data_IF_196526863332
#
_entry.id   IF_196526863332
#
_cell.length_a   1.000
_cell.length_b   1.000
_cell.length_c   1.000
_cell.angle_alpha   90.00
_cell.angle_beta   90.00
_cell.angle_gamma   90.00
#
_symmetry.space_group_name_H-M   'P 1'
#
loop_
_entity.id
_entity.type
_entity.pdbx_description
1 polymer ?
#
# COMPACT_ATOMS: atom_id res chain seq x y z
N UNK A 1 -45.02 -36.32 26.46
CA UNK A 1 -44.01 -35.14 26.35
C UNK A 1 -44.49 -33.90 26.42
N UNK A 2 -44.40 -32.71 26.87
CA UNK A 2 -44.78 -31.86 27.26
C UNK A 2 -44.84 -30.43 25.79
N UNK A 3 -45.94 -30.09 25.65
CA UNK A 3 -45.41 -28.97 24.56
C UNK A 3 -44.43 -28.14 24.44
N UNK A 4 -43.94 -27.42 25.70
CA UNK A 4 -42.96 -27.15 26.42
C UNK A 4 -41.75 -27.48 26.01
N UNK A 5 -41.29 -28.91 26.49
CA UNK A 5 -40.08 -29.27 25.90
C UNK A 5 -39.03 -28.99 24.84
N UNK A 6 -40.88 -29.52 23.61
CA UNK A 6 -40.53 -29.05 22.01
C UNK A 6 -40.07 -27.63 21.56
N UNK A 7 -40.52 -26.81 22.23
CA UNK A 7 -40.39 -25.65 22.35
C UNK A 7 -38.96 -24.98 22.77
N UNK A 8 -38.48 -26.08 23.76
CA UNK A 8 -37.18 -25.56 24.49
C UNK A 8 -36.04 -25.84 23.58
N UNK A 9 -35.81 -27.16 23.30
CA UNK A 9 -35.26 -27.89 22.22
C UNK A 9 -34.98 -26.81 20.77
N UNK A 10 -36.05 -26.17 20.61
CA UNK A 10 -35.78 -25.15 19.03
C UNK A 10 -35.69 -23.90 19.69
N UNK A 11 -35.18 -23.55 20.17
CA UNK A 11 -34.59 -21.77 21.00
C UNK A 11 -33.49 -22.52 21.05
N UNK A 12 -32.89 -23.57 21.82
CA UNK A 12 -31.54 -23.81 22.13
C UNK A 12 -30.78 -24.38 20.54
N UNK A 13 -31.69 -24.69 19.74
CA UNK A 13 -31.36 -25.42 18.18
C UNK A 13 -30.58 -24.07 17.51
N UNK A 14 -31.41 -23.05 17.73
CA UNK A 14 -31.10 -21.39 16.98
C UNK A 14 -30.13 -21.03 17.59
N UNK A 15 -30.06 -21.23 18.96
CA UNK A 15 -28.83 -19.90 19.42
C UNK A 15 -27.31 -21.39 18.98
N UNK A 16 -26.81 -22.47 18.53
CA UNK A 16 -26.13 -22.67 17.83
C UNK A 16 -25.55 -22.51 16.24
N UNK A 17 -26.66 -21.61 15.29
CA UNK A 17 -26.52 -21.32 14.48
C UNK A 17 -25.95 -19.93 14.37
N UNK A 18 -26.53 -19.27 15.39
CA UNK A 18 -25.57 -18.28 15.14
C UNK A 18 -23.84 -18.02 15.32
N UNK A 19 -23.19 -18.81 15.62
CA UNK A 19 -21.71 -18.93 15.38
C UNK A 19 -21.47 -18.72 13.96
N UNK A 20 -21.81 -17.58 13.22
CA UNK A 20 -21.15 -17.22 12.08
C UNK A 20 -19.38 -17.37 12.37
N UNK A 21 -18.75 -17.89 12.95
CA UNK A 21 -17.89 -17.57 12.70
C UNK A 21 -17.10 -17.19 11.15
N UNK A 22 -16.96 -15.78 11.20
CA UNK A 22 -16.37 -15.29 9.64
C UNK A 22 -15.00 -16.27 9.31
N UNK A 23 -14.70 -16.97 8.46
CA UNK A 23 -14.29 -17.74 7.77
C UNK A 23 -12.47 -17.03 7.73
N UNK A 24 -11.72 -16.82 8.91
CA UNK A 24 -10.42 -15.93 8.72
C UNK A 24 -10.03 -16.09 7.22
N UNK A 25 -9.48 -14.99 6.69
CA UNK A 25 -8.51 -14.97 5.80
C UNK A 25 -7.37 -15.92 5.68
N UNK A 26 -7.42 -17.11 5.24
CA UNK A 26 -6.14 -18.28 5.47
C UNK A 26 -5.40 -17.21 4.47
N UNK A 27 -3.57 -16.57 4.46
CA UNK A 27 -2.73 -16.32 4.10
C UNK A 27 -1.47 -16.40 4.68
N UNK A 28 -0.55 -17.09 4.40
CA UNK A 28 0.61 -17.98 5.46
C UNK A 28 2.07 -16.99 4.74
N UNK A 29 1.96 -16.77 3.70
CA UNK A 29 3.21 -15.85 3.77
C UNK A 29 3.35 -14.71 4.32
N UNK A 30 3.33 -14.33 5.33
CA UNK A 30 3.61 -12.87 5.96
C UNK A 30 5.18 -12.34 5.51
N UNK A 31 5.44 -11.82 4.65
CA UNK A 31 7.13 -11.22 4.97
C UNK A 31 7.70 -10.49 5.96
N UNK A 32 6.36 -9.83 6.55
CA UNK A 32 6.54 -8.61 7.86
C UNK A 32 5.99 -9.46 8.93
N UNK A 33 6.13 -10.33 9.18
CA UNK A 33 5.58 -11.14 10.22
C UNK A 33 6.02 -10.79 11.47
N UNK A 34 7.75 -10.09 11.48
CA UNK A 34 8.35 -9.76 12.51
C UNK A 34 8.23 -8.48 12.59
N UNK A 35 7.77 -7.51 12.02
CA UNK A 35 7.22 -6.17 12.44
C UNK A 35 6.30 -6.24 13.09
N UNK A 36 6.47 -5.17 14.54
CA UNK A 36 5.47 -4.36 15.11
C UNK A 36 4.40 -3.83 14.26
N UNK A 37 3.25 -4.51 14.86
CA UNK A 37 1.46 -4.94 14.61
C UNK A 37 1.25 -3.05 14.57
N UNK A 38 1.01 -2.00 13.84
CA UNK A 38 1.03 -0.57 14.19
C UNK A 38 -0.01 -0.45 13.66
N UNK A 39 -0.79 -1.39 13.27
CA UNK A 39 -2.44 -1.33 12.86
C UNK A 39 -3.05 -1.77 14.14
N UNK A 40 -3.40 -0.79 14.98
CA UNK A 40 -4.33 -1.46 16.22
C UNK A 40 -5.57 -1.31 16.12
N UNK A 41 -6.81 -2.09 15.79
CA UNK A 41 -8.67 -2.07 15.76
C UNK A 41 -8.72 -3.01 16.65
N UNK A 42 -9.72 -2.66 16.96
CA UNK A 42 -10.47 -3.30 18.29
C UNK A 42 -11.34 -4.63 17.68
N UNK A 43 -10.99 -5.36 17.93
CA UNK A 43 -12.16 -6.97 17.57
C UNK A 43 -11.64 -7.11 16.29
N UNK A 44 -10.91 -6.93 15.27
CA UNK A 44 -10.47 -7.13 13.99
C UNK A 44 -8.70 -7.70 14.10
N UNK A 45 -8.17 -9.04 13.32
CA UNK A 45 -7.36 -8.98 12.90
C UNK A 45 -6.45 -8.64 11.85
N UNK A 46 -5.24 -7.73 12.06
CA UNK A 46 -5.13 -6.37 11.15
C UNK A 46 -3.81 -7.17 10.82
N UNK A 47 -3.39 -8.01 10.77
CA UNK A 47 -2.32 -8.99 10.19
C UNK A 47 -2.10 -8.72 9.10
N UNK A 48 -3.47 -9.41 8.32
CA UNK A 48 -3.34 -9.26 6.35
C UNK A 48 -2.88 -7.89 6.34
N UNK A 49 -3.69 -6.77 6.64
CA UNK A 49 -3.85 -5.66 6.53
C UNK A 49 -2.26 -5.20 6.69
N UNK A 50 -1.90 -4.81 7.54
CA UNK A 50 -0.17 -4.78 7.62
C UNK A 50 0.64 -5.35 6.72
N UNK A 51 0.33 -6.34 6.49
CA UNK A 51 1.07 -7.17 5.39
C UNK A 51 0.90 -6.43 4.04
N UNK A 52 -0.37 -5.85 3.85
CA UNK A 52 -0.92 -5.36 2.72
C UNK A 52 0.14 -3.90 2.67
N UNK A 53 0.24 -3.03 4.14
CA UNK A 53 0.55 -1.80 3.84
C UNK A 53 1.89 -1.82 3.99
N UNK A 54 2.91 -2.74 4.42
CA UNK A 54 4.61 -2.91 4.31
C UNK A 54 4.74 -3.81 2.95
N UNK A 55 4.03 -4.63 2.39
CA UNK A 55 4.17 -5.17 1.00
C UNK A 55 3.59 -3.75 -0.65
N UNK A 56 3.04 -2.82 0.15
CA UNK A 56 2.90 -1.41 -0.61
C UNK A 56 3.95 -0.34 -0.47
N UNK A 57 4.56 -0.57 0.95
CA UNK A 57 5.52 0.28 0.79
C UNK A 57 7.18 -0.04 0.44
N UNK A 58 7.32 -1.44 0.57
CA UNK A 58 8.30 -1.75 -0.12
C UNK A 58 8.74 -1.72 -1.63
N UNK A 59 7.29 -1.86 -2.14
CA UNK A 59 7.11 -1.69 -3.74
C UNK A 59 7.17 -0.81 -4.05
N UNK A 60 6.62 0.90 -3.37
CA UNK A 60 6.87 1.87 -3.79
C UNK A 60 8.20 2.79 -3.22
N UNK A 61 9.08 2.23 -2.23
CA UNK A 61 10.06 2.37 -1.92
C UNK A 61 11.00 2.10 -2.71
N UNK A 62 11.17 1.17 -3.01
CA UNK A 62 11.90 0.61 -4.26
C UNK A 62 12.06 1.03 -5.74
N UNK A 63 10.69 1.72 -6.23
CA UNK A 63 10.86 1.75 -7.42
C UNK A 63 10.81 3.59 -7.56
N UNK A 64 10.04 4.68 -6.67
CA UNK A 64 10.17 5.88 -6.77
C UNK A 64 11.18 6.89 -6.01
N UNK A 65 11.90 5.87 -5.07
CA UNK A 65 13.10 6.11 -4.54
C UNK A 65 14.19 5.16 -4.00
N UNK A 66 14.41 4.76 -5.22
CA UNK A 66 15.42 3.43 -5.42
C UNK A 66 16.83 3.57 -4.13
N UNK A 67 17.53 4.52 -5.05
CA UNK A 67 18.58 4.43 -3.78
C UNK A 67 18.29 5.05 -2.64
N UNK A 68 17.92 6.06 -1.67
CA UNK A 68 17.83 6.23 -0.65
C UNK A 68 16.69 5.37 0.49
N UNK A 69 15.59 4.78 -0.79
CA UNK A 69 14.13 4.17 0.30
C UNK A 69 13.43 4.79 1.12
N UNK A 70 13.49 6.08 1.00
CA UNK A 70 12.80 7.39 1.70
C UNK A 70 11.20 7.07 1.60
N UNK A 71 10.35 6.64 2.26
CA UNK A 71 8.95 6.57 2.47
C UNK A 71 8.36 6.87 2.15
N UNK A 72 8.85 8.60 2.85
CA UNK A 72 8.51 9.59 2.99
C UNK A 72 7.75 10.43 1.23
N UNK A 73 9.06 10.42 0.77
CA UNK A 73 9.53 10.72 -0.60
C UNK A 73 8.42 9.90 -1.69
N UNK A 74 8.80 8.43 -1.34
CA UNK A 74 7.75 7.50 -1.80
C UNK A 74 6.74 7.74 -2.10
N UNK A 75 5.86 7.86 -0.61
CA UNK A 75 4.32 8.34 -0.95
C UNK A 75 3.87 9.49 -1.41
N UNK A 76 4.62 10.29 -1.30
CA UNK A 76 4.47 11.62 -1.94
C UNK A 76 4.59 11.62 -3.53
N UNK A 77 5.52 10.74 -4.07
CA UNK A 77 5.61 10.61 -5.43
C UNK A 77 4.47 9.37 -5.97
N UNK A 78 4.26 8.50 -5.57
CA UNK A 78 3.04 6.95 -5.81
C UNK A 78 1.37 8.62 -5.86
N UNK A 79 1.44 8.72 -4.57
CA UNK A 79 0.06 9.63 -4.41
C UNK A 79 0.06 10.52 -5.44
N UNK A 80 1.09 11.21 -6.15
CA UNK A 80 0.37 11.92 -7.48
C UNK A 80 0.15 11.12 -8.37
N UNK A 81 0.81 10.02 -8.64
CA UNK A 81 0.94 9.11 -9.89
C UNK A 81 -0.40 8.49 -9.68
N UNK A 82 -0.94 8.18 -8.55
CA UNK A 82 -2.06 7.24 -8.01
C UNK A 82 -3.02 8.43 -8.48
N UNK A 83 -3.82 9.54 -7.81
CA UNK A 83 -4.77 10.36 -8.10
C UNK A 83 -4.95 11.02 -9.53
N UNK A 84 -3.23 11.13 -10.02
CA UNK A 84 -3.61 11.39 -11.39
C UNK A 84 -4.10 10.22 -12.68
N UNK A 85 -4.00 8.97 -12.07
CA UNK A 85 -3.85 7.72 -12.88
C UNK A 85 -3.50 7.36 -13.65
N UNK A 86 -1.92 7.53 -12.99
CA UNK A 86 -0.84 7.73 -14.00
C UNK A 86 0.45 6.41 -13.44
N UNK A 87 0.02 5.66 -12.73
CA UNK A 87 0.58 4.93 -11.90
C UNK A 87 1.14 3.73 -12.70
N UNK A 88 2.14 3.29 -13.18
CA UNK A 88 2.25 2.21 -14.09
C UNK A 88 2.69 1.10 -13.16
N UNK A 89 1.41 0.11 -12.55
CA UNK A 89 1.61 -0.59 -11.34
C UNK A 89 2.44 -2.15 -11.94
N UNK A 90 2.51 -2.27 -13.06
CA UNK A 90 3.32 -3.28 -13.96
C UNK A 90 4.69 -3.23 -13.58
N UNK A 91 5.30 -1.83 -13.61
CA UNK A 91 6.64 -1.76 -13.61
C UNK A 91 7.09 -1.80 -12.36
N UNK A 92 6.47 -1.72 -11.11
CA UNK A 92 6.75 -1.62 -9.48
C UNK A 92 5.96 -3.12 -8.63
N UNK A 93 5.25 -3.18 -8.78
CA UNK A 93 3.95 -4.34 -7.94
C UNK A 93 5.05 -5.52 -8.24
N UNK A 94 5.12 -6.19 -6.92
CA UNK A 94 5.78 -7.31 -6.95
C UNK A 94 4.98 -8.52 -6.84
N UNK A 95 5.47 -9.79 -7.22
CA UNK A 95 4.52 -10.93 -7.08
C UNK A 95 4.07 -11.25 -5.20
N UNK A 96 5.13 -10.61 -4.62
CA UNK A 96 4.29 -10.82 -2.94
C UNK A 96 3.05 -10.03 -2.72
N UNK A 97 3.66 -8.69 -3.20
CA UNK A 97 2.06 -7.70 -3.21
C UNK A 97 1.35 -8.62 -4.06
N UNK A 98 1.17 -9.52 -5.18
CA UNK A 98 0.38 -9.83 -5.76
C UNK A 98 -0.75 -11.08 -4.78
N UNK A 99 0.53 -11.59 -4.23
CA UNK A 99 -0.24 -12.94 -3.02
C UNK A 99 -1.31 -12.43 -2.18
N UNK A 100 -0.49 -10.97 -1.57
CA UNK A 100 -1.59 -10.58 -0.42
C UNK A 100 -2.55 -9.93 -1.36
N UNK A 101 -2.70 -9.44 -2.48
CA UNK A 101 -3.81 -8.34 -3.26
C UNK A 101 -4.67 -9.82 -3.45
N UNK A 102 -4.71 -11.41 -3.56
CA UNK A 102 -5.81 -12.15 -3.79
C UNK A 102 -6.15 -12.95 -2.14
N UNK A 103 -5.47 -12.92 -1.46
CA UNK A 103 -5.85 -12.85 -0.13
C UNK A 103 -6.87 -11.41 0.40
N UNK A 104 -6.91 -10.51 0.09
CA UNK A 104 -7.43 -9.75 0.10
C UNK A 104 -8.46 -9.24 -0.16
N UNK A 105 -8.61 -10.03 -1.62
CA UNK A 105 -9.88 -10.57 -2.44
C UNK A 105 -11.00 -11.46 -1.74
N UNK A 106 -10.21 -12.21 -0.54
CA UNK A 106 -10.81 -12.89 0.17
C UNK A 106 -12.20 -12.17 0.99
N UNK A 107 -11.52 -11.52 1.29
CA UNK A 107 -12.02 -10.22 2.64
C UNK A 107 -13.88 -10.08 2.14
N UNK A 108 -14.94 -10.49 2.35
CA UNK A 108 -15.38 -9.90 1.54
C UNK A 108 -16.93 -8.55 2.49
N UNK A 109 -15.94 -8.60 3.67
CA UNK A 109 -16.68 -6.71 4.23
C UNK A 109 -15.68 -6.12 3.42
N UNK A 110 -14.16 -6.07 2.96
CA UNK A 110 -13.41 -4.81 2.51
C UNK A 110 -13.82 -4.52 1.07
N UNK A 111 -14.37 -5.25 0.20
CA UNK A 111 -14.80 -4.90 -1.57
C UNK A 111 -16.70 -5.13 -1.38
N UNK A 112 -16.75 -4.14 -2.37
CA UNK A 112 -18.19 -3.95 -2.68
C UNK A 112 -18.39 -4.57 -4.24
N UNK A 113 -19.30 -5.46 -4.34
CA UNK A 113 -19.42 -5.68 -5.72
C UNK A 113 -18.80 -5.79 -6.88
N UNK A 114 -18.84 -4.45 -7.30
CA UNK A 114 -18.34 -3.70 -8.30
C UNK A 114 -16.65 -3.67 -8.47
N UNK A 115 -16.25 -4.54 -7.13
CA UNK A 115 -14.81 -4.61 -6.83
C UNK A 115 -14.30 -2.72 -5.98
N UNK A 116 -15.10 -2.22 -5.97
CA UNK A 116 -14.89 -0.98 -5.29
C UNK A 116 -14.55 -1.20 -3.65
N UNK A 117 -13.50 -0.30 -2.52
CA UNK A 117 -13.73 -0.24 -1.45
C UNK A 117 -14.81 -0.08 -0.74
N UNK A 118 -15.38 -0.80 0.21
CA UNK A 118 -16.12 -0.86 0.76
C UNK A 118 -15.81 -0.11 1.68
N UNK A 119 -16.52 1.50 2.05
CA UNK A 119 -15.82 2.13 3.29
C UNK A 119 -16.51 2.47 4.50
N UNK A 120 -17.81 1.33 4.46
CA UNK A 120 -18.18 0.79 5.70
C UNK A 120 -17.58 -0.25 6.71
N UNK A 121 -16.67 -0.92 6.01
CA UNK A 121 -15.88 -2.41 6.48
C UNK A 121 -15.30 -1.67 7.54
N UNK A 122 -15.17 -2.75 8.91
CA UNK A 122 -14.57 -2.74 9.71
C UNK A 122 -13.25 -2.07 9.99
N UNK A 123 -12.08 -2.40 9.03
CA UNK A 123 -11.05 -1.62 9.15
C UNK A 123 -11.13 -0.31 8.70
N UNK A 124 -11.92 -0.08 7.86
CA UNK A 124 -12.03 1.41 7.44
C UNK A 124 -12.51 2.55 8.66
N UNK A 125 -13.71 1.81 9.05
CA UNK A 125 -13.83 2.47 10.68
C UNK A 125 -13.19 2.55 11.88
N UNK A 126 -11.75 1.54 11.63
CA UNK A 126 -10.77 1.60 12.65
C UNK A 126 -10.19 2.95 11.90
N UNK A 127 -9.38 2.93 10.25
CA UNK A 127 -8.57 3.48 9.87
C UNK A 127 -8.93 4.82 9.93
N UNK A 128 -10.26 5.19 9.68
CA UNK A 128 -10.62 6.58 9.62
C UNK A 128 -10.92 7.42 11.25
N UNK A 129 -11.33 6.18 12.20
CA UNK A 129 -11.31 6.49 13.65
C UNK A 129 -9.45 7.02 14.59
N UNK A 130 -8.45 6.66 13.75
CA UNK A 130 -7.46 6.92 14.05
C UNK A 130 -6.27 7.70 13.07
N UNK A 131 -7.08 8.58 11.94
CA UNK A 131 -6.04 9.59 11.27
C UNK A 131 -5.37 10.46 12.72
N UNK A 132 -3.86 10.62 12.48
CA UNK A 132 -3.40 11.97 13.08
C UNK A 132 -3.94 13.22 13.25
N UNK A 133 -4.34 13.43 12.12
CA UNK A 133 -5.35 14.53 11.41
C UNK A 133 -6.72 14.48 11.49
N UNK A 134 -7.11 15.43 12.33
CA UNK A 134 -8.59 15.61 13.06
C UNK A 134 -9.75 15.99 11.68
N UNK A 135 -9.01 17.06 10.86
CA UNK A 135 -9.48 17.29 9.65
C UNK A 135 -9.73 16.66 8.86
N UNK A 136 -8.63 15.30 8.32
CA UNK A 136 -8.66 14.53 7.60
C UNK A 136 -9.86 13.51 8.12
N UNK A 137 -9.90 12.97 9.59
CA UNK A 137 -10.83 12.71 9.64
C UNK A 137 -12.52 12.74 10.11
N UNK A 138 -12.61 13.50 9.88
CA UNK A 138 -13.78 14.69 9.81
C UNK A 138 -14.38 14.62 8.33
N UNK A 139 -13.30 15.20 7.92
CA UNK A 139 -13.83 15.12 6.31
C UNK A 139 -14.26 13.37 5.52
N UNK A 140 -13.36 12.40 5.92
CA UNK A 140 -13.38 11.30 5.41
C UNK A 140 -14.88 10.28 6.03
N UNK A 141 -14.94 10.68 7.56
CA UNK A 141 -16.48 10.43 8.15
C UNK A 141 -17.78 11.09 7.36
N UNK A 142 -17.50 12.64 7.33
CA UNK A 142 -18.84 13.09 6.48
C UNK A 142 -18.97 12.46 4.84
N UNK A 143 -17.87 12.08 4.43
CA UNK A 143 -18.09 11.64 3.22
C UNK A 143 -19.23 9.97 3.21
N UNK A 144 -18.41 9.61 4.01
CA UNK A 144 -19.00 8.09 4.30
C UNK A 144 -20.30 8.27 4.41
N UNK A 145 -20.87 9.64 5.66
CA UNK A 145 -22.56 9.26 6.18
C UNK A 145 -23.12 9.82 4.71
N UNK A 146 -22.71 10.85 4.22
CA UNK A 146 -22.91 10.88 3.04
C UNK A 146 -23.40 10.30 1.71
N UNK A 147 -22.96 8.82 2.02
CA UNK A 147 -22.50 7.75 0.87
C UNK A 147 -21.83 8.59 -0.79
N UNK A 148 -21.11 10.26 -0.05
CA UNK A 148 -20.17 10.79 -1.42
C UNK A 148 -18.43 10.23 -1.30
N UNK A 149 -18.57 9.43 -0.55
CA UNK A 149 -17.43 8.87 -0.44
C UNK A 149 -15.96 8.40 -2.03
N UNK A 150 -15.27 8.64 -2.11
CA UNK A 150 -14.21 8.61 -3.36
C UNK A 150 -12.94 8.64 -2.93
N UNK A 151 -11.97 7.96 -4.13
CA UNK A 151 -10.65 8.66 -3.76
C UNK A 151 -10.35 9.85 -4.51
N UNK A 152 -10.94 10.48 -4.96
CA UNK A 152 -11.09 11.85 -5.86
C UNK A 152 -11.97 13.21 -5.06
N UNK A 153 -12.82 12.46 -4.39
CA UNK A 153 -12.75 13.82 -3.49
C UNK A 153 -12.11 13.91 -1.75
N UNK A 154 -11.60 12.55 -1.47
CA UNK A 154 -10.80 12.59 -0.16
C UNK A 154 -9.20 12.44 -0.58
N UNK A 155 -9.26 12.55 -1.79
CA UNK A 155 -7.10 12.65 -2.15
C UNK A 155 -7.55 14.08 -2.10
N UNK A 156 -8.09 15.36 -2.29
CA UNK A 156 -8.19 16.41 -2.36
C UNK A 156 -7.70 17.21 -1.11
N UNK A 157 -8.18 17.23 -0.20
CA UNK A 157 -7.74 17.24 1.40
C UNK A 157 -6.52 16.20 1.81
N UNK A 158 -6.25 14.94 1.57
CA UNK A 158 -4.86 13.96 1.63
C UNK A 158 -4.28 14.73 1.37
N UNK A 159 -4.15 15.18 -0.28
CA UNK A 159 -3.12 15.75 -0.70
C UNK A 159 -2.05 16.59 0.27
N UNK A 160 -2.17 17.42 0.91
CA UNK A 160 -1.40 18.11 1.78
C UNK A 160 -0.80 17.44 2.88
N UNK A 161 -1.29 16.23 3.08
CA UNK A 161 -0.99 15.53 4.24
C UNK A 161 0.17 14.27 3.80
N UNK A 162 -0.19 13.65 3.01
CA UNK A 162 0.61 12.65 2.58
C UNK A 162 2.08 12.42 2.58
N UNK A 163 2.78 13.31 2.68
CA UNK A 163 4.21 13.27 3.19
C UNK A 163 4.29 12.95 3.89
N UNK A 164 3.30 12.87 4.92
CA UNK A 164 3.76 12.57 6.10
C UNK A 164 2.85 11.44 6.65
N UNK A 165 2.70 10.80 5.44
CA UNK A 165 2.24 8.90 5.66
C UNK A 165 2.45 7.91 6.32
N UNK A 166 3.38 7.93 5.90
CA UNK A 166 4.37 7.05 6.71
C UNK A 166 4.54 7.64 8.18
N UNK A 167 4.31 8.61 9.05
CA UNK A 167 3.84 8.73 10.08
C UNK A 167 3.00 7.80 10.70
N UNK A 168 1.82 8.40 9.89
CA UNK A 168 0.37 8.33 10.38
C UNK A 168 -0.07 6.33 9.68
N UNK A 169 -0.02 5.92 10.25
CA UNK A 169 -0.03 4.35 10.07
C UNK A 169 -1.61 4.24 9.46
N UNK A 170 -2.34 4.59 9.70
CA UNK A 170 -3.84 4.82 9.41
C UNK A 170 -3.62 4.90 8.10
N UNK A 171 -3.59 6.62 7.84
CA UNK A 171 -3.07 7.48 6.35
C UNK A 171 -2.83 6.63 5.76
N UNK A 172 -1.33 5.63 6.20
CA UNK A 172 -0.64 4.93 5.16
C UNK A 172 -1.40 3.56 4.49
N UNK A 173 -2.28 2.88 5.05
CA UNK A 173 -3.09 2.37 5.08
C UNK A 173 -4.82 2.51 4.68
N UNK A 174 -4.98 3.58 4.57
CA UNK A 174 -6.03 4.41 3.53
C UNK A 174 -5.50 3.96 2.22
N UNK A 175 -4.09 4.62 1.96
CA UNK A 175 -3.51 4.90 0.61
C UNK A 175 -3.45 3.34 -0.33
N UNK A 176 -2.31 2.95 0.97
CA UNK A 176 -2.25 1.30 0.36
C UNK A 176 -3.39 0.61 0.09
N UNK A 177 -4.78 0.51 0.67
CA UNK A 177 -5.79 -0.25 0.49
C UNK A 177 -6.74 0.45 -1.18
N UNK A 178 -7.08 1.93 -0.70
CA UNK A 178 -7.91 2.33 -1.62
C UNK A 178 -7.40 2.95 -3.05
N UNK A 179 -5.96 3.62 -2.79
CA UNK A 179 -5.28 3.93 -3.56
C UNK A 179 -4.81 3.35 -4.37
N UNK A 180 -3.85 1.67 -4.02
CA UNK A 180 -3.33 1.16 -4.38
C UNK A 180 -3.71 -0.94 -4.93
N UNK A 181 -4.39 -1.04 -3.85
CA UNK A 181 -4.87 -2.51 -3.51
C UNK A 181 -5.99 -2.51 -4.55
N UNK A 182 -6.67 -1.42 -4.55
CA UNK A 182 -7.83 -1.40 -5.43
C UNK A 182 -8.20 -0.78 -7.28
N UNK A 183 -7.01 -0.36 -7.20
CA UNK A 183 -6.34 -0.41 -8.66
C UNK A 183 -5.65 -1.61 -9.43
N UNK A 184 -5.32 -3.03 -8.42
CA UNK A 184 -4.72 -3.62 -8.54
C UNK A 184 -5.79 -5.16 -9.32
N UNK A 185 -7.19 -4.53 -9.36
CA UNK A 185 -8.27 -5.27 -9.99
C UNK A 185 -8.36 -5.23 -11.30
N UNK A 186 -7.45 -3.92 -11.77
CA UNK A 186 -7.35 -3.81 -13.23
C UNK A 186 -6.13 -4.21 -14.13
N UNK A 187 -5.37 -5.17 -13.56
CA UNK A 187 -4.21 -5.47 -13.86
C UNK A 187 -4.42 -6.92 -14.33
N UNK A 188 -3.45 -7.53 -14.55
CA UNK A 188 -3.36 -8.51 -15.36
C UNK A 188 -2.48 -9.37 -14.60
N UNK A 189 -2.44 -10.43 -14.13
CA UNK A 189 -1.34 -10.91 -12.99
C UNK A 189 -0.38 -11.49 -13.59
N UNK A 190 -0.29 -11.89 -15.45
CA UNK A 190 0.87 -12.77 -16.16
C UNK A 190 1.57 -11.23 -16.43
N UNK A 191 1.26 -10.01 -16.17
CA UNK A 191 2.29 -9.04 -16.43
C UNK A 191 3.13 -8.80 -15.36
N UNK A 192 2.83 -9.22 -14.16
CA UNK A 192 3.75 -8.95 -13.06
C UNK A 192 5.04 -10.02 -13.28
N UNK A 193 5.98 -9.58 -13.41
CA UNK A 193 7.52 -10.61 -13.05
C UNK A 193 8.55 -10.09 -12.06
N UNK A 194 8.90 -11.17 -12.03
CA UNK A 194 9.93 -11.13 -10.11
C UNK A 194 11.28 -9.88 -10.75
N UNK A 195 11.69 -9.14 -10.36
CA UNK A 195 12.54 -8.14 -9.67
C UNK A 195 13.85 -8.71 -9.86
N UNK A 196 14.58 -9.28 -10.41
CA UNK A 196 16.03 -9.82 -9.74
C UNK A 196 16.68 -8.09 -10.14
N UNK A 197 16.99 -8.19 -8.55
CA UNK A 197 18.09 -6.98 -8.48
C UNK A 197 19.29 -7.05 -9.02
N UNK A 198 19.41 -6.35 -9.89
CA UNK A 198 20.41 -6.41 -10.14
C UNK A 198 21.80 -6.16 -9.07
N UNK A 199 22.73 -7.46 -8.91
CA UNK A 199 23.59 -7.52 -8.00
C UNK A 199 24.94 -6.51 -8.29
N UNK A 200 24.96 -5.89 -6.88
CA UNK A 200 26.05 -4.71 -7.20
C UNK A 200 27.45 -5.27 -7.19
N UNK A 201 27.82 -5.58 -8.17
CA UNK A 201 29.27 -6.34 -8.67
C UNK A 201 29.57 -5.14 -9.67
N UNK A 202 29.61 -3.63 -9.51
CA UNK A 202 30.09 -2.73 -10.68
C UNK A 202 30.70 -2.11 -10.09
N UNK A 203 31.62 -1.82 -8.69
CA UNK A 203 32.35 -0.55 -8.33
C UNK A 203 34.07 -1.21 -8.70
N UNK A 204 34.80 -0.01 -9.09
CA UNK A 204 36.41 0.30 -9.92
C UNK A 204 36.85 -0.60 -10.59
N UNK A 205 36.83 0.01 -11.74
CA UNK A 205 38.49 0.18 -12.53
C UNK A 205 38.42 1.68 -12.92
N UNK A 206 38.88 2.65 -11.94
CA UNK A 206 39.63 3.56 -12.35
C UNK A 206 40.86 3.58 -12.96
N UNK A 207 41.27 3.83 -14.25
CA UNK A 207 42.07 4.80 -14.55
C UNK A 207 43.41 4.22 -14.28
N UNK A 208 44.00 3.28 -15.22
CA UNK A 208 45.55 3.64 -15.92
C UNK A 208 45.36 3.77 -17.18
N UNK A 209 45.53 4.65 -18.05
CA UNK A 209 46.73 4.87 -19.48
C UNK A 209 46.35 5.98 -19.79
N UNK A 210 47.24 7.03 -19.30
CA UNK A 210 47.28 8.36 -20.11
C UNK A 210 48.69 8.75 -20.38
N UNK A 211 49.67 8.25 -21.01
CA UNK A 211 51.07 8.17 -21.04
C UNK A 211 51.17 9.37 -22.56
N UNK A 212 51.06 10.77 -22.15
CA UNK A 212 51.90 11.79 -23.15
C UNK A 212 52.27 11.27 -24.32
N UNK A 213 51.53 12.04 -25.02
CA UNK A 213 52.57 12.67 -26.23
C UNK A 213 52.36 13.96 -26.41
N UNK A 214 53.33 14.64 -26.18
CA UNK A 214 53.39 15.93 -26.48
C UNK A 214 54.16 15.87 -27.65
N UNK A 215 53.74 16.79 -29.36
CA UNK A 215 54.47 17.06 -30.28
C UNK A 215 54.59 18.59 -30.52
N UNK A 216 55.69 19.33 -30.59
CA UNK A 216 55.92 20.26 -30.87
C UNK A 216 55.12 21.46 -32.07
N UNK A 217 54.64 22.36 -31.80
CA UNK A 217 54.99 23.36 -32.87
C UNK A 217 55.25 24.87 -32.33
N UNK A 218 56.24 25.58 -32.64
CA UNK A 218 56.71 26.13 -32.77
C UNK A 218 55.99 27.79 -32.95
N UNK A 219 56.13 28.31 -31.80
CA UNK A 219 56.38 30.09 -31.72
C UNK A 219 56.27 31.11 -32.72
N UNK A 220 55.37 32.18 -33.03
CA UNK A 220 55.80 33.25 -33.35
C UNK A 220 55.62 34.27 -32.26
N UNK A 221 56.42 34.95 -32.10
CA UNK A 221 56.36 36.25 -31.38
C UNK A 221 55.45 37.56 -31.59
N UNK A 222 55.02 38.36 -30.32
CA UNK A 222 55.08 39.78 -30.95
C UNK A 222 55.13 40.39 -29.37
N UNK A 223 55.08 41.69 -28.73
CA UNK A 223 55.33 42.08 -27.64
C UNK A 223 54.72 42.72 -26.57
N UNK A 224 54.83 42.74 -25.70
CA UNK A 224 53.62 43.84 -24.61
C UNK A 224 54.29 45.30 -24.46
N UNK A 225 53.49 46.13 -23.96
CA UNK A 225 53.14 47.25 -23.47
C UNK A 225 54.21 47.04 -22.17
#
# INVERSE_FOLDING_TARGET
>A
MSKTTLKLTFIVLCLTLFNCKKESVSFNNYKYANEENVLICENLDTKLYLEALLSFEDDIASYYDKKNKNIRRAHSFYFREAIANKAKYEEFVTPHTMEVFEALKKDKDLWNDDNSINYNADIFTCIASNFKVVGLQTTFNALVSTNSMSPELFGAPLKTHVKNAHEDRYMAAYIALDLFYAKLFDLDPATIIERTEPSNNEESVISQENTISIDKKETQEAPNQ
#
